data_IF_929788435952
#
_entry.id   IF_929788435952
#
_cell.length_a   1.000
_cell.length_b   1.000
_cell.length_c   1.000
_cell.angle_alpha   90.00
_cell.angle_beta   90.00
_cell.angle_gamma   90.00
#
_symmetry.space_group_name_H-M   'P 1'
#
loop_
_entity.id
_entity.type
_entity.pdbx_description
1 polymer ?
#
# COMPACT_ATOMS: atom_id res chain seq x y z
N UNK A 1 6.70 -25.41 5.17
CA UNK A 1 5.10 -25.30 6.01
C UNK A 1 5.03 -24.30 6.41
N UNK A 2 5.32 -22.70 6.45
CA UNK A 2 5.64 -21.44 6.27
C UNK A 2 4.62 -21.01 4.82
N UNK A 3 5.41 -21.12 3.59
CA UNK A 3 5.25 -21.13 3.00
C UNK A 3 3.47 -21.21 2.12
N UNK A 4 3.64 -22.78 2.77
CA UNK A 4 2.14 -23.24 2.38
C UNK A 4 0.98 -22.65 2.44
N UNK A 5 1.12 -22.09 4.50
CA UNK A 5 0.20 -21.48 5.31
C UNK A 5 -0.01 -19.96 4.34
N UNK A 6 1.61 -19.56 3.76
CA UNK A 6 1.39 -18.40 3.13
C UNK A 6 0.24 -18.38 1.97
N UNK A 7 0.71 -19.76 1.11
CA UNK A 7 -0.19 -19.77 -0.17
C UNK A 7 -1.71 -19.72 0.00
N UNK A 8 -2.14 -20.61 0.83
CA UNK A 8 -3.65 -20.76 1.42
C UNK A 8 -4.20 -19.71 1.76
N UNK A 9 -3.45 -18.45 3.01
CA UNK A 9 -4.17 -17.45 2.97
C UNK A 9 -4.30 -16.24 1.95
N UNK A 10 -3.29 -16.36 0.90
CA UNK A 10 -3.58 -15.31 -0.32
C UNK A 10 -4.55 -16.43 -1.12
N UNK A 11 -4.62 -16.81 -1.24
CA UNK A 11 -5.45 -17.67 -1.80
C UNK A 11 -6.98 -17.69 -1.38
N UNK A 12 -7.04 -17.53 -0.20
CA UNK A 12 -8.60 -17.74 0.45
C UNK A 12 -8.82 -16.01 0.55
N UNK A 13 -7.79 -15.00 0.44
CA UNK A 13 -8.65 -13.88 0.80
C UNK A 13 -7.56 -12.93 -0.61
N UNK A 14 -7.56 -12.96 -1.69
CA UNK A 14 -6.81 -12.13 -2.77
C UNK A 14 -6.78 -10.79 -2.37
N UNK A 15 -5.25 -10.23 -2.32
CA UNK A 15 -4.57 -8.78 -1.93
C UNK A 15 -5.14 -8.40 -3.25
N UNK A 16 -5.36 -8.48 -4.65
CA UNK A 16 -5.43 -7.26 -5.84
C UNK A 16 -6.72 -6.93 -6.11
N UNK A 17 -8.01 -7.22 -5.55
CA UNK A 17 -9.31 -6.37 -5.43
C UNK A 17 -9.45 -5.79 -4.51
N UNK A 18 -9.00 -5.81 -3.29
CA UNK A 18 -9.19 -5.38 -2.70
C UNK A 18 -8.36 -3.36 -2.74
N UNK A 19 -7.40 -3.67 -3.26
CA UNK A 19 -6.38 -2.10 -3.81
C UNK A 19 -7.49 -1.45 -4.97
N UNK A 20 -8.94 -1.75 -5.46
CA UNK A 20 -9.27 -1.07 -6.11
C UNK A 20 -9.40 0.35 -5.89
N UNK A 21 -9.50 0.82 -4.81
CA UNK A 21 -9.85 2.42 -4.36
C UNK A 21 -8.45 3.29 -3.99
N UNK A 22 -7.23 2.47 -4.30
CA UNK A 22 -5.56 3.02 -4.20
C UNK A 22 -6.01 3.41 -5.85
N UNK A 23 -6.33 2.19 -6.34
CA UNK A 23 -6.03 2.80 -8.02
C UNK A 23 -7.06 3.50 -8.69
N UNK A 24 -7.97 3.70 -7.95
CA UNK A 24 -9.08 4.93 -8.30
C UNK A 24 -8.69 6.20 -7.86
N UNK A 25 -7.99 6.70 -6.49
CA UNK A 25 -7.13 7.67 -6.31
C UNK A 25 -6.42 8.22 -6.98
N UNK A 26 -5.12 7.26 -7.69
CA UNK A 26 -3.84 7.54 -8.20
C UNK A 26 -4.77 7.52 -9.42
N UNK A 27 -5.55 7.09 -10.31
CA UNK A 27 -6.07 7.44 -11.60
C UNK A 27 -6.36 9.00 -11.36
N UNK A 28 -7.21 9.50 -10.39
CA UNK A 28 -7.94 10.41 -9.76
C UNK A 28 -6.84 11.55 -10.45
N UNK A 29 -5.58 11.73 -9.52
CA UNK A 29 -5.14 12.36 -9.87
C UNK A 29 -4.27 12.59 -11.11
N UNK A 30 -3.84 11.09 -11.39
CA UNK A 30 -3.44 11.44 -12.95
C UNK A 30 -4.10 11.83 -13.84
N UNK A 31 -5.49 12.50 -13.79
CA UNK A 31 -7.04 12.97 -14.16
C UNK A 31 -6.13 14.59 -13.97
N UNK A 32 -6.73 14.56 -13.01
CA UNK A 32 -6.56 15.77 -12.01
C UNK A 32 -4.90 16.65 -13.16
N UNK A 33 -3.99 16.17 -12.81
CA UNK A 33 -2.72 16.45 -13.08
C UNK A 33 -2.56 16.80 -15.01
N UNK A 34 -3.40 16.26 -15.76
CA UNK A 34 -3.78 15.62 -17.44
C UNK A 34 -2.63 14.95 -17.44
N UNK A 35 -2.24 14.14 -16.82
CA UNK A 35 -1.18 13.11 -17.04
C UNK A 35 -1.97 11.82 -17.39
N UNK A 36 -1.07 10.99 -18.07
CA UNK A 36 -1.35 9.47 -18.55
C UNK A 36 -1.08 8.63 -17.47
N UNK A 37 -2.01 7.73 -17.02
CA UNK A 37 -1.62 6.90 -15.61
C UNK A 37 -0.79 6.11 -15.95
N UNK A 38 0.82 5.91 -15.40
CA UNK A 38 1.77 5.04 -15.35
C UNK A 38 1.95 5.00 -13.95
N UNK A 39 2.88 3.38 -13.49
CA UNK A 39 3.58 3.79 -12.24
C UNK A 39 4.85 4.56 -12.42
N UNK A 40 5.41 5.62 -13.74
CA UNK A 40 6.71 6.32 -13.38
C UNK A 40 6.00 7.65 -13.16
N UNK A 41 4.90 8.21 -13.53
CA UNK A 41 4.17 9.14 -12.89
C UNK A 41 4.33 9.69 -11.57
N UNK A 42 4.59 8.63 -10.74
CA UNK A 42 4.34 8.80 -8.77
C UNK A 42 5.20 10.05 -8.88
N UNK A 43 6.67 9.85 -9.45
CA UNK A 43 7.56 11.36 -9.43
C UNK A 43 7.02 12.44 -10.11
N UNK A 44 5.68 12.52 -10.31
CA UNK A 44 5.13 13.77 -10.67
C UNK A 44 4.20 14.63 -9.74
N UNK A 45 4.07 13.52 -8.86
CA UNK A 45 2.66 14.07 -7.57
C UNK A 45 3.65 15.06 -6.49
N UNK A 46 3.17 15.69 -5.79
CA UNK A 46 3.11 16.53 -4.92
C UNK A 46 3.26 15.54 -3.82
N UNK A 47 3.85 16.09 -2.22
CA UNK A 47 3.85 15.71 -1.40
C UNK A 47 2.81 14.59 -0.76
N UNK A 48 1.80 15.77 -0.40
CA UNK A 48 -0.02 15.81 -0.65
C UNK A 48 -0.41 14.56 -0.83
N UNK A 49 0.18 14.61 -2.29
CA UNK A 49 -0.86 13.48 -3.21
C UNK A 49 -0.14 11.82 -2.82
N UNK A 50 1.22 12.11 -2.34
CA UNK A 50 1.94 10.51 -2.56
C UNK A 50 1.54 10.45 -0.89
N UNK A 51 1.49 11.19 0.07
CA UNK A 51 1.07 10.85 1.32
C UNK A 51 -0.45 10.21 1.64
N UNK A 52 -1.56 10.93 0.73
CA UNK A 52 -2.72 10.36 0.90
C UNK A 52 -2.62 8.93 -0.24
N UNK A 53 -2.14 8.88 -1.12
CA UNK A 53 -1.77 7.33 -2.02
C UNK A 53 -0.77 6.17 -0.89
N UNK A 54 -0.42 6.61 0.17
CA UNK A 54 0.24 5.67 0.93
C UNK A 54 -0.74 5.30 1.62
N UNK A 55 -1.21 6.72 2.57
CA UNK A 55 -2.42 6.14 3.71
C UNK A 55 -3.69 5.31 3.15
N UNK A 56 -4.17 5.84 1.75
CA UNK A 56 -4.92 5.08 1.11
C UNK A 56 -4.80 2.85 0.93
N UNK A 57 -3.53 3.37 0.56
CA UNK A 57 -3.05 1.70 0.33
C UNK A 57 -3.03 0.87 1.72
N UNK A 58 -2.10 1.94 2.51
CA UNK A 58 -2.03 1.32 4.29
C UNK A 58 -3.45 1.12 4.71
N UNK A 59 -4.14 1.60 3.84
CA UNK A 59 -5.97 1.44 5.27
C UNK A 59 -6.34 0.22 4.48
N UNK A 60 -6.56 0.08 3.21
CA UNK A 60 -6.41 -1.11 2.53
C UNK A 60 -5.46 -2.53 2.81
N UNK A 61 -4.62 -2.39 3.09
CA UNK A 61 -3.76 -3.38 3.36
C UNK A 61 -4.22 -4.16 5.30
N UNK A 62 -3.80 -3.37 6.12
CA UNK A 62 -4.25 -2.85 7.00
C UNK A 62 -5.54 -3.74 7.55
N UNK A 63 -6.65 -3.13 6.60
CA UNK A 63 -8.02 -4.32 6.85
C UNK A 63 -8.34 -5.59 5.90
N UNK A 64 -7.07 -6.09 4.95
CA UNK A 64 -7.19 -7.58 4.73
C UNK A 64 -7.11 -8.49 5.95
N UNK A 65 -7.81 -9.49 5.50
CA UNK A 65 -7.80 -11.08 6.78
C UNK A 65 -6.57 -11.77 6.78
N UNK A 66 -5.59 -11.56 5.40
CA UNK A 66 -4.36 -11.90 5.12
C UNK A 66 -3.46 -11.54 5.73
N UNK A 67 -3.48 -9.97 6.16
CA UNK A 67 -2.38 -9.25 7.54
C UNK A 67 -2.63 -9.63 8.39
N UNK A 68 -4.03 -9.68 8.82
CA UNK A 68 -3.57 -10.44 10.67
C UNK A 68 -2.70 -11.66 10.86
N UNK A 69 -3.12 -12.85 9.94
CA UNK A 69 -2.54 -14.22 10.10
C UNK A 69 -0.59 -14.20 9.85
N UNK A 70 -0.57 -13.26 8.52
CA UNK A 70 0.91 -13.03 8.59
C UNK A 70 1.82 -12.46 9.39
N UNK A 71 3.17 -12.93 9.67
CA UNK A 71 3.80 -12.59 10.52
C UNK A 71 4.60 -11.31 10.08
N UNK A 72 5.63 -10.50 10.97
CA UNK A 72 6.38 -9.49 10.48
C UNK A 72 7.94 -10.09 10.37
N UNK A 73 7.81 -9.99 9.26
CA UNK A 73 9.63 -9.99 8.76
C UNK A 73 10.64 -9.29 9.11
N UNK A 74 10.45 -8.57 10.03
CA UNK A 74 10.98 -6.95 10.36
C UNK A 74 11.46 -6.99 12.03
N UNK A 75 10.25 -7.40 12.51
CA UNK A 75 9.65 -7.07 13.66
C UNK A 75 8.90 -8.28 14.91
N UNK A 76 9.18 -8.26 15.95
CA UNK A 76 7.98 -9.03 16.65
C UNK A 76 6.61 -8.42 16.69
N UNK A 77 5.67 -9.52 15.73
CA UNK A 77 4.24 -9.09 15.83
C UNK A 77 4.02 -10.09 14.30
N UNK A 78 2.98 -9.13 14.10
CA UNK A 78 1.94 -9.68 12.68
C UNK A 78 2.14 -8.72 11.86
N UNK A 79 2.37 -8.66 10.21
CA UNK A 79 2.01 -7.36 9.05
C UNK A 79 0.91 -6.66 9.88
N UNK A 80 0.08 -6.66 10.42
CA UNK A 80 -0.62 -6.14 10.72
C UNK A 80 -0.49 -5.06 11.31
N UNK A 81 0.15 -5.27 12.93
CA UNK A 81 1.05 -4.37 13.56
C UNK A 81 2.19 -3.90 12.59
N UNK A 82 2.95 -3.83 11.55
CA UNK A 82 3.95 -3.01 10.85
C UNK A 82 2.91 -2.28 10.43
N UNK A 83 2.14 -2.63 9.51
CA UNK A 83 1.01 -1.65 8.36
C UNK A 83 0.36 -0.62 9.57
N UNK A 84 0.35 -0.90 11.04
CA UNK A 84 -0.30 -0.10 11.90
C UNK A 84 0.95 1.03 11.91
N UNK A 85 1.92 0.82 12.51
CA UNK A 85 3.17 1.39 12.66
C UNK A 85 3.64 2.83 11.69
N UNK A 86 3.28 1.50 10.04
CA UNK A 86 3.70 2.65 9.16
C UNK A 86 2.58 3.46 8.48
N UNK A 87 1.39 3.14 9.19
CA UNK A 87 0.17 4.58 8.50
C UNK A 87 0.51 5.54 9.95
N UNK A 88 1.14 5.23 11.15
CA UNK A 88 0.96 5.94 12.02
C UNK A 88 2.35 7.10 11.93
N UNK A 89 3.44 6.53 11.35
CA UNK A 89 4.71 7.12 10.53
C UNK A 89 4.51 7.49 9.34
N UNK A 90 3.69 7.55 8.65
CA UNK A 90 2.95 7.85 7.02
C UNK A 90 1.99 9.77 7.64
N UNK A 91 0.96 9.33 8.49
CA UNK A 91 0.41 10.71 9.37
C UNK A 91 1.33 11.34 10.20
N UNK A 92 2.79 11.38 10.12
CA UNK A 92 4.09 12.29 10.59
C UNK A 92 4.20 13.33 9.19
N UNK A 93 4.63 14.77 9.02
CA UNK A 93 5.56 14.93 8.47
C UNK A 93 6.91 14.72 7.90
N UNK A 94 7.43 14.03 8.70
CA UNK A 94 8.74 13.34 8.15
C UNK A 94 8.76 11.89 7.81
N UNK A 95 7.71 11.73 6.83
CA UNK A 95 7.92 10.28 6.64
C UNK A 95 8.61 10.37 5.41
N UNK A 96 9.16 9.33 5.14
CA UNK A 96 9.96 9.22 3.97
C UNK A 96 9.25 8.14 3.26
N UNK A 97 9.12 8.97 1.70
CA UNK A 97 7.73 8.11 0.95
C UNK A 97 9.28 7.14 0.07
N UNK A 98 10.24 7.60 0.03
CA UNK A 98 10.62 6.61 -0.88
C UNK A 98 10.76 5.02 -0.47
N UNK A 99 10.34 4.92 0.24
CA UNK A 99 10.42 3.12 1.27
C UNK A 99 9.35 2.63 0.71
N UNK A 100 8.21 3.60 0.28
CA UNK A 100 6.95 3.04 -0.12
C UNK A 100 6.29 3.44 -1.50
N UNK A 101 8.00 3.96 -2.25
CA UNK A 101 7.35 4.02 -3.76
C UNK A 101 7.07 2.92 -4.50
N UNK A 102 8.13 1.58 -4.49
CA UNK A 102 7.68 0.58 -4.97
C UNK A 102 6.50 -0.20 -5.32
N UNK A 103 6.26 -0.51 -3.87
CA UNK A 103 4.99 -0.56 -3.43
C UNK A 103 3.54 -0.45 -4.43
N UNK A 104 3.79 1.33 -4.14
CA UNK A 104 2.83 2.02 -4.97
C UNK A 104 2.79 1.99 -6.45
N UNK A 105 3.77 1.82 -6.93
CA UNK A 105 4.31 1.17 -8.32
C UNK A 105 3.75 0.09 -8.71
N UNK A 106 4.24 -0.81 -7.84
CA UNK A 106 3.77 -2.30 -8.46
C UNK A 106 2.10 -2.22 -8.61
N UNK A 107 1.50 -0.92 -8.08
CA UNK A 107 0.00 -1.50 -8.24
C UNK A 107 -0.87 -0.15 -8.80
N UNK A 108 -0.08 0.53 -9.06
CA UNK A 108 -0.69 1.77 -9.99
C UNK A 108 -1.24 1.56 -10.94
N UNK A 109 -2.13 1.90 -12.06
CA UNK A 109 -2.50 1.88 -13.00
C UNK A 109 -2.69 -0.11 -13.08
#
# INVERSE_FOLDING_TARGET
>A
MVDEILSTVISEHPIGDSLGAFRASFDSICKEKNISCSPDTLGQFDQDDVQNLVLDVLYVLRNLPAVRFLLSKTSRGTLRSDVLRLISAAASDDFDYDQVEPLLKSHAC
#
